data_IF_426827162078
#
_entry.id   IF_426827162078
#
_cell.length_a   1.000
_cell.length_b   1.000
_cell.length_c   1.000
_cell.angle_alpha   90.00
_cell.angle_beta   90.00
_cell.angle_gamma   90.00
#
_symmetry.space_group_name_H-M   'P 1'
#
loop_
_entity.id
_entity.type
_entity.pdbx_description
1 polymer ?
#
# COMPACT_ATOMS: atom_id res chain seq x y z
N UNK A 1 19.35 -5.34 3.89
CA UNK A 1 18.35 -6.40 3.07
C UNK A 1 18.96 -6.27 1.00
N UNK A 2 19.70 -7.33 0.72
CA UNK A 2 20.36 -7.24 -0.25
C UNK A 2 19.36 -6.73 -1.96
N UNK A 3 18.99 -5.91 -2.16
CA UNK A 3 18.21 -4.76 -2.79
C UNK A 3 16.39 -5.19 -2.58
N UNK A 4 15.80 -4.71 -3.46
CA UNK A 4 14.49 -4.56 -3.53
C UNK A 4 13.74 -5.58 -4.54
N UNK A 5 13.09 -7.04 -4.23
CA UNK A 5 12.59 -8.26 -4.54
C UNK A 5 11.28 -8.07 -4.44
N UNK A 6 10.51 -8.47 -5.32
CA UNK A 6 9.33 -9.52 -5.35
C UNK A 6 9.29 -10.53 -6.00
N UNK A 7 8.70 -11.65 -5.16
CA UNK A 7 8.90 -13.23 -5.65
C UNK A 7 7.10 -13.38 -5.38
N UNK A 8 6.82 -13.90 -6.25
CA UNK A 8 5.34 -14.54 -6.06
C UNK A 8 5.67 -16.42 -6.47
N UNK A 9 5.32 -17.48 -5.53
CA UNK A 9 5.43 -18.85 -4.96
C UNK A 9 4.01 -19.25 -5.32
N UNK A 10 4.08 -20.51 -5.83
CA UNK A 10 2.86 -22.04 -5.57
C UNK A 10 2.89 -22.00 -4.02
N UNK A 11 1.72 -22.30 -3.50
CA UNK A 11 1.44 -23.09 -2.47
C UNK A 11 2.36 -24.44 -2.02
N UNK A 12 3.11 -24.93 -3.17
CA UNK A 12 3.99 -25.79 -2.82
C UNK A 12 5.42 -25.33 -3.12
N UNK A 13 5.68 -23.82 -2.78
CA UNK A 13 7.02 -23.31 -2.47
C UNK A 13 8.06 -23.11 -3.85
N UNK A 14 7.25 -23.43 -4.93
CA UNK A 14 7.89 -23.41 -6.57
C UNK A 14 7.70 -21.56 -6.70
N UNK A 15 8.77 -21.37 -7.32
CA UNK A 15 8.74 -19.81 -7.62
C UNK A 15 8.74 -19.58 -9.34
N UNK A 16 7.13 -18.81 -8.78
CA UNK A 16 6.69 -18.61 -9.97
C UNK A 16 7.38 -16.87 -10.99
N UNK A 17 7.59 -16.43 -10.46
CA UNK A 17 8.56 -15.38 -11.14
C UNK A 17 9.29 -14.39 -9.93
N UNK A 18 10.07 -13.74 -10.18
CA UNK A 18 10.65 -12.80 -8.91
C UNK A 18 10.59 -11.62 -9.84
N UNK A 19 10.80 -10.36 -9.62
CA UNK A 19 11.78 -8.80 -10.17
C UNK A 19 11.83 -8.18 -9.18
N UNK A 20 13.12 -7.41 -9.34
CA UNK A 20 13.63 -6.17 -8.59
C UNK A 20 12.89 -4.93 -9.07
N UNK A 21 12.62 -4.24 -7.88
CA UNK A 21 12.22 -3.01 -8.00
C UNK A 21 12.98 -1.93 -7.97
N UNK A 22 12.65 -0.49 -8.36
CA UNK A 22 13.98 0.57 -8.21
C UNK A 22 12.63 1.17 -6.70
N UNK A 23 12.77 0.49 -5.83
CA UNK A 23 11.97 1.07 -4.35
C UNK A 23 13.17 0.79 -3.08
N UNK A 24 13.41 1.61 -2.36
CA UNK A 24 14.23 1.56 -1.08
C UNK A 24 14.11 0.52 -0.09
N UNK A 25 12.77 0.61 -0.10
CA UNK A 25 12.15 -0.57 0.96
C UNK A 25 10.65 -0.76 0.68
N UNK A 26 10.63 -1.99 0.04
CA UNK A 26 9.40 -2.68 -0.47
C UNK A 26 8.56 -3.02 0.42
N UNK A 27 7.25 -3.13 0.58
CA UNK A 27 6.29 -3.13 1.95
C UNK A 27 5.19 -3.96 1.17
N UNK A 28 4.70 -5.04 2.06
CA UNK A 28 3.76 -5.84 1.54
C UNK A 28 2.48 -5.77 0.25
N UNK A 29 3.21 -6.41 -1.15
CA UNK A 29 3.05 -6.09 -2.06
C UNK A 29 1.43 -7.00 -2.41
N UNK A 30 0.67 -6.04 -2.94
CA UNK A 30 -1.22 -6.60 -3.28
C UNK A 30 -1.06 -7.01 -4.36
N UNK A 31 -1.76 -8.28 -5.08
CA UNK A 31 -2.14 -8.50 -6.70
C UNK A 31 -3.59 -8.09 -6.65
N UNK A 32 -3.48 -6.96 -7.71
CA UNK A 32 -4.45 -6.17 -7.75
C UNK A 32 -5.16 -6.50 -9.06
N UNK A 33 -4.57 -7.11 -9.94
CA UNK A 33 -5.09 -8.21 -11.38
C UNK A 33 -4.07 -9.15 -11.84
N UNK A 34 -4.33 -9.78 -13.44
CA UNK A 34 -3.51 -11.17 -13.47
C UNK A 34 -1.43 -10.53 -13.56
N UNK A 35 -1.70 -9.33 -14.19
CA UNK A 35 -0.27 -8.96 -14.17
C UNK A 35 -0.13 -7.26 -13.74
N UNK A 36 -0.61 -6.80 -12.45
CA UNK A 36 -0.62 -5.74 -11.77
C UNK A 36 -0.65 -5.99 -10.40
N UNK A 37 0.56 -5.47 -9.86
CA UNK A 37 0.71 -5.25 -8.56
C UNK A 37 0.80 -3.92 -7.85
N UNK A 38 0.24 -4.07 -6.19
CA UNK A 38 0.59 -2.50 -5.69
C UNK A 38 1.30 -2.73 -4.55
N UNK A 39 2.17 -1.82 -3.97
CA UNK A 39 2.98 -1.84 -2.65
C UNK A 39 3.33 -0.59 -2.51
N UNK A 40 3.39 -0.36 -1.21
CA UNK A 40 4.19 0.64 -0.64
C UNK A 40 5.61 0.47 -0.09
N UNK A 41 6.05 1.67 -0.63
CA UNK A 41 7.34 2.17 -0.15
C UNK A 41 7.74 2.76 1.39
N UNK A 42 7.92 1.86 1.85
CA UNK A 42 8.30 2.23 3.61
C UNK A 42 9.79 3.12 3.87
N UNK A 43 9.65 4.46 3.29
CA UNK A 43 10.22 5.43 3.56
C UNK A 43 9.69 6.72 3.44
N UNK A 44 10.59 7.87 3.53
CA UNK A 44 9.88 9.10 3.54
C UNK A 44 10.51 9.99 2.48
N UNK A 45 9.80 10.67 1.26
CA UNK A 45 8.67 10.86 0.99
C UNK A 45 7.96 9.30 0.99
N UNK A 46 6.92 8.46 1.28
CA UNK A 46 6.37 7.51 1.18
C UNK A 46 5.95 7.26 -0.33
N UNK A 47 6.05 5.94 -0.91
CA UNK A 47 5.85 5.65 -1.87
C UNK A 47 4.65 5.12 -1.89
N UNK A 48 4.09 4.98 -3.22
CA UNK A 48 2.64 3.90 -3.64
C UNK A 48 3.39 4.07 -5.38
N UNK A 49 3.66 2.66 -5.43
CA UNK A 49 3.62 1.83 -7.01
C UNK A 49 2.64 0.92 -7.25
N UNK A 50 2.08 1.02 -8.61
CA UNK A 50 1.67 0.08 -9.19
C UNK A 50 2.83 -0.43 -9.75
N UNK A 51 2.96 -1.86 -10.25
CA UNK A 51 3.93 -2.47 -11.45
C UNK A 51 3.32 -4.04 -11.39
N UNK A 52 4.03 -4.32 -12.97
CA UNK A 52 3.81 -5.42 -13.60
C UNK A 52 4.86 -6.55 -13.04
N UNK A 53 5.04 -8.03 -13.23
CA UNK A 53 5.89 -9.42 -13.42
C UNK A 53 7.44 -9.13 -13.59
N UNK A 54 7.17 -8.16 -14.73
CA UNK A 54 8.42 -7.51 -15.42
C UNK A 54 9.23 -6.50 -14.52
N UNK A 55 8.12 -5.78 -13.57
CA UNK A 55 8.86 -4.84 -12.64
C UNK A 55 8.55 -3.49 -13.38
N UNK A 56 8.03 -3.19 -14.46
CA UNK A 56 7.70 -1.42 -14.70
C UNK A 56 6.46 -1.15 -14.11
N UNK A 57 6.98 -0.13 -14.32
CA UNK A 57 6.04 0.82 -13.18
C UNK A 57 4.77 1.02 -14.10
N UNK A 58 3.83 1.09 -13.88
CA UNK A 58 2.50 1.50 -14.40
C UNK A 58 2.11 2.92 -13.49
N UNK A 59 2.29 2.88 -12.41
CA UNK A 59 1.82 4.08 -11.64
C UNK A 59 2.88 4.58 -10.10
N UNK A 60 3.21 5.72 -10.29
CA UNK A 60 4.11 5.80 -8.70
C UNK A 60 3.35 7.06 -8.33
N UNK A 61 3.21 7.08 -6.65
CA UNK A 61 2.92 8.41 -6.40
C UNK A 61 4.33 8.67 -5.33
N UNK A 62 4.40 9.82 -5.04
CA UNK A 62 5.61 10.35 -4.19
C UNK A 62 5.23 11.75 -3.63
N UNK A 63 4.97 11.81 -3.17
CA UNK A 63 4.41 13.56 -2.56
C UNK A 63 5.49 14.04 -1.17
N UNK A 64 6.04 14.64 -1.65
CA UNK A 64 6.69 15.34 -0.52
C UNK A 64 6.59 16.22 0.64
N UNK A 65 5.08 16.74 0.61
CA UNK A 65 4.85 17.94 1.18
C UNK A 65 3.28 17.81 0.98
N UNK A 66 2.30 18.12 2.24
CA UNK A 66 0.66 18.33 1.66
C UNK A 66 0.22 17.59 2.42
N UNK A 67 -1.17 17.78 2.50
CA UNK A 67 -2.11 16.96 3.13
C UNK A 67 -2.03 15.18 2.84
N UNK A 68 -1.57 14.78 1.79
CA UNK A 68 -1.06 13.65 0.89
C UNK A 68 0.00 13.09 1.30
N UNK A 69 1.00 13.85 1.56
CA UNK A 69 2.74 13.34 1.57
C UNK A 69 2.64 12.38 2.65
N UNK A 70 3.20 11.25 2.73
CA UNK A 70 3.15 10.02 3.60
C UNK A 70 4.46 9.55 4.40
N UNK A 71 4.74 8.99 5.24
CA UNK A 71 5.79 8.90 6.29
C UNK A 71 5.90 7.43 6.72
N UNK A 72 6.44 6.53 6.05
CA UNK A 72 6.52 5.45 5.67
C UNK A 72 5.66 4.40 6.13
N UNK A 73 4.43 4.27 4.91
CA UNK A 73 3.15 3.22 4.81
C UNK A 73 3.90 1.92 4.80
N UNK A 74 3.26 1.25 5.68
CA UNK A 74 3.58 -0.06 5.53
C UNK A 74 2.95 -1.24 4.03
N UNK A 75 1.14 -0.61 4.41
CA UNK A 75 0.40 -1.56 3.24
C UNK A 75 -0.38 -0.61 2.37
N UNK A 76 -0.81 -0.96 1.65
CA UNK A 76 -1.65 -0.13 0.51
C UNK A 76 -2.70 -1.07 -0.33
N UNK A 77 -3.97 -0.51 -0.46
CA UNK A 77 -4.97 -1.65 -0.52
C UNK A 77 -5.46 -1.10 -1.79
N UNK A 78 -5.84 -1.25 -2.65
CA UNK A 78 -7.42 -0.74 -3.47
C UNK A 78 -8.72 -0.81 -3.75
N UNK A 79 -9.20 -0.08 -3.00
CA UNK A 79 -10.25 0.14 -2.68
C UNK A 79 -11.44 -0.47 -4.04
N UNK A 80 -12.52 -0.51 -3.62
CA UNK A 80 -13.98 -0.96 -4.74
C UNK A 80 -14.24 0.34 -5.73
N UNK A 81 -13.64 1.43 -4.68
CA UNK A 81 -13.97 2.91 -5.38
C UNK A 81 -12.73 3.36 -6.62
N UNK A 82 -11.97 2.41 -6.13
CA UNK A 82 -10.56 2.63 -7.04
C UNK A 82 -9.59 3.67 -6.28
N UNK A 83 -10.06 4.23 -4.76
CA UNK A 83 -8.80 4.68 -4.51
C UNK A 83 -8.14 4.03 -3.97
N UNK A 84 -7.02 4.13 -3.15
CA UNK A 84 -5.53 3.71 -2.50
C UNK A 84 -5.77 4.04 -0.93
N UNK A 85 -5.97 2.92 -0.59
CA UNK A 85 -5.89 3.00 1.24
C UNK A 85 -4.74 2.31 1.81
N UNK A 86 -4.06 3.82 2.96
CA UNK A 86 -3.07 3.07 3.31
C UNK A 86 -3.17 3.32 4.69
N UNK A 87 -2.61 2.16 5.73
CA UNK A 87 -1.92 2.47 7.05
C UNK A 87 -0.40 4.18 6.73
N UNK A 88 -0.49 5.19 6.93
CA UNK A 88 0.65 6.21 7.63
C UNK A 88 1.21 6.00 8.49
N UNK A 89 1.85 5.12 8.63
CA UNK A 89 2.24 4.59 10.12
C UNK A 89 3.46 5.50 11.18
N UNK A 90 4.29 6.46 10.50
CA UNK A 90 4.83 7.54 10.78
C UNK A 90 3.78 8.87 10.83
N UNK A 91 2.58 8.78 10.74
CA UNK A 91 1.82 9.89 10.85
C UNK A 91 0.87 9.56 11.50
N UNK A 92 0.21 8.55 12.42
CA UNK A 92 -0.34 8.16 12.70
C UNK A 92 -1.60 8.25 12.37
N UNK A 93 -1.72 7.37 11.43
CA UNK A 93 -3.13 7.76 10.78
C UNK A 93 -3.53 6.79 9.54
N UNK A 94 -4.93 6.56 8.57
CA UNK A 94 -5.53 5.83 7.84
C UNK A 94 -5.78 6.89 6.62
N UNK A 95 -5.01 6.39 5.68
CA UNK A 95 -5.61 7.76 4.89
C UNK A 95 -6.00 7.12 3.09
N UNK A 96 -6.85 7.48 2.63
CA UNK A 96 -7.35 7.40 1.46
C UNK A 96 -6.58 8.23 0.38
N UNK A 97 -6.06 7.98 -0.75
CA UNK A 97 -5.49 8.55 -1.98
C UNK A 97 -6.24 8.76 -3.12
N UNK A 98 -6.84 9.20 -4.14
CA UNK A 98 -7.35 9.21 -5.83
C UNK A 98 -6.50 8.76 -6.24
N UNK A 99 -6.21 7.90 -6.95
CA UNK A 99 -4.69 7.92 -7.91
C UNK A 99 -4.97 8.89 -9.08
N UNK A 100 -6.61 9.26 -9.73
CA UNK A 100 -6.23 10.18 -11.02
C UNK A 100 -5.87 11.35 -10.38
N UNK A 101 -6.10 11.86 -9.35
CA UNK A 101 -5.81 13.41 -9.27
C UNK A 101 -4.51 13.73 -7.57
N UNK A 102 -4.38 12.47 -7.42
CA UNK A 102 -2.95 12.68 -6.27
C UNK A 102 -3.92 13.26 -4.81
N UNK A 103 -4.89 13.51 -4.77
CA UNK A 103 -5.65 14.13 -3.75
C UNK A 103 -5.82 13.21 -2.68
N UNK A 104 -5.45 13.49 -1.17
CA UNK A 104 -5.60 12.88 -0.03
C UNK A 104 -7.88 13.35 0.35
N UNK A 105 -8.60 11.76 0.01
CA UNK A 105 -10.16 11.99 -0.41
C UNK A 105 -10.92 11.50 1.24
N UNK A 106 -9.79 11.01 1.99
CA UNK A 106 -10.35 10.57 3.92
C UNK A 106 -9.25 9.87 4.62
N UNK A 107 -9.34 10.42 5.72
CA UNK A 107 -8.48 9.73 6.67
C UNK A 107 -9.32 9.32 7.68
N UNK A 108 -8.99 9.10 8.84
CA UNK A 108 -8.99 8.70 9.86
C UNK A 108 -7.42 8.31 11.09
N UNK A 109 -7.78 9.17 12.00
CA UNK A 109 -6.40 9.48 12.96
C UNK A 109 -6.21 11.30 12.41
N UNK A 110 -5.40 11.37 13.31
CA UNK A 110 -4.68 12.77 13.35
C UNK A 110 -3.06 12.75 12.64
N UNK A 111 -2.61 13.62 11.80
CA UNK A 111 -1.27 13.47 10.81
C UNK A 111 -0.30 14.15 11.94
N UNK A 112 0.58 13.14 12.70
CA UNK A 112 1.71 12.91 13.21
C UNK A 112 1.20 13.08 15.03
N UNK A 113 -0.23 12.76 15.47
CA UNK A 113 -0.48 12.75 16.59
C UNK A 113 -0.87 11.37 17.06
N UNK A 114 0.38 10.61 17.67
CA UNK A 114 -0.31 9.46 18.23
C UNK A 114 -1.14 9.17 19.47
N UNK A 115 -1.61 8.51 19.46
CA UNK A 115 -2.50 8.43 20.77
C UNK A 115 -3.35 6.43 20.32
N UNK A 116 -4.78 6.37 21.68
CA UNK A 116 -5.35 5.36 21.74
C UNK A 116 -7.03 6.28 21.98
N UNK A 117 -6.48 6.77 22.16
CA UNK A 117 -8.15 7.59 22.35
C UNK A 117 -8.77 7.55 21.16
N UNK A 118 -9.96 7.41 20.91
CA UNK A 118 -11.18 7.31 19.46
C UNK A 118 -10.41 8.73 18.86
N UNK A 119 -10.65 8.42 17.64
CA UNK A 119 -10.33 9.53 16.58
C UNK A 119 -8.84 9.65 16.62
N UNK A 120 -7.20 8.88 17.13
CA UNK A 120 -6.20 8.82 17.39
C UNK A 120 -6.15 7.17 16.89
N UNK A 121 -4.82 7.22 16.38
CA UNK A 121 -3.95 5.73 16.04
C UNK A 121 -2.62 5.96 16.54
N UNK A 122 -2.29 5.18 16.79
CA UNK A 122 -0.28 4.74 16.99
C UNK A 122 0.52 3.95 15.74
N UNK A 123 0.92 4.22 15.32
CA UNK A 123 1.55 3.66 14.09
C UNK A 123 0.73 2.42 13.43
N UNK A 124 -0.01 3.03 13.08
CA UNK A 124 -0.68 1.44 12.10
C UNK A 124 0.00 0.70 11.68
N UNK A 125 -0.10 -0.36 11.27
CA UNK A 125 1.15 -1.13 10.37
C UNK A 125 0.57 -1.85 9.78
N UNK A 126 -1.01 -2.16 9.63
CA UNK A 126 -1.66 -3.13 8.73
C UNK A 126 -3.30 -2.45 8.92
N UNK A 127 -4.55 -3.11 7.94
CA UNK A 127 -5.80 -3.56 8.12
C UNK A 127 -6.14 -4.30 7.53
N UNK A 128 -7.03 -4.87 7.53
CA UNK A 128 -7.99 -5.52 6.70
C UNK A 128 -9.37 -4.76 6.11
N UNK A 129 -9.68 -4.95 4.79
CA UNK A 129 -10.65 -4.20 4.33
C UNK A 129 -11.77 -5.75 4.70
N UNK A 130 -12.66 -5.14 4.57
CA UNK A 130 -14.27 -6.09 4.82
C UNK A 130 -15.19 -5.85 3.95
N UNK A 131 -15.63 -6.66 3.07
CA UNK A 131 -16.81 -7.30 2.95
C UNK A 131 -18.63 -6.59 3.35
N UNK A 132 -19.08 -6.18 2.75
CA UNK A 132 -20.14 -5.76 4.04
C UNK A 132 -20.60 -7.19 4.60
N UNK A 133 -20.30 -8.00 4.46
CA UNK A 133 -20.83 -9.49 5.05
C UNK A 133 -19.64 -9.74 5.92
N UNK A 134 -18.49 -8.91 5.88
CA UNK A 134 -17.38 -9.35 7.02
C UNK A 134 -16.69 -10.34 6.53
N UNK A 135 -16.87 -10.53 4.98
CA UNK A 135 -15.76 -11.07 4.89
C UNK A 135 -14.23 -10.53 4.26
N UNK A 136 -13.09 -10.83 4.29
CA UNK A 136 -11.99 -9.95 3.53
C UNK A 136 -12.19 -10.26 2.51
N UNK A 137 -11.50 -9.15 1.24
CA UNK A 137 -11.52 -9.11 -0.04
C UNK A 137 -10.20 -9.36 -0.27
N UNK A 138 -9.31 -10.28 -0.25
CA UNK A 138 -7.75 -9.98 -0.78
C UNK A 138 -7.89 -9.64 -1.83
N UNK A 139 -8.59 -9.72 -2.64
CA UNK A 139 -8.63 -9.48 -4.20
C UNK A 139 -9.12 -10.52 -5.12
N UNK A 140 -10.40 -10.49 -6.00
CA UNK A 140 -10.37 -11.73 -6.44
C UNK A 140 -9.49 -12.10 -7.41
N UNK A 141 -8.40 -11.81 -7.53
CA UNK A 141 -7.27 -11.94 -8.81
C UNK A 141 -6.13 -13.11 -8.56
N UNK A 142 -6.46 -14.09 -7.43
CA UNK A 142 -5.47 -14.65 -6.81
C UNK A 142 -5.31 -16.40 -7.98
N UNK A 143 -4.44 -16.32 -9.00
CA UNK A 143 -4.60 -16.71 -10.29
C UNK A 143 -3.28 -17.42 -10.66
#
# INVERSE_FOLDING_TARGET
INGSWVSEYTTTGQLVWTTHLHLTYPSDPQQIGPNRYLIAGYTKPGVIMEFNRQGQVLYRYAVASGPGALNTPSLVELLPSGAFMLNDDSNDRMIAIDPATGAAVWQYGVTGVSGTAPGLLNDPDGFDLLMANGSTPTHPGTG
#
